data_IF_961784639630
#
_entry.id   IF_961784639630
#
_cell.length_a   1.000
_cell.length_b   1.000
_cell.length_c   1.000
_cell.angle_alpha   90.00
_cell.angle_beta   90.00
_cell.angle_gamma   90.00
#
_symmetry.space_group_name_H-M   'P 1'
#
loop_
_entity.id
_entity.type
_entity.pdbx_description
1 polymer ?
#
# COMPACT_ATOMS: atom_id res chain seq x y z
N UNK A 1 -52.59 -26.88 -40.55
CA UNK A 1 -52.80 -27.92 -39.30
C UNK A 1 -51.82 -28.29 -38.90
N UNK A 2 -50.70 -28.73 -37.58
CA UNK A 2 -50.27 -28.94 -37.08
C UNK A 2 -49.40 -28.35 -35.66
N UNK A 3 -50.17 -28.00 -34.13
CA UNK A 3 -49.56 -27.29 -33.38
C UNK A 3 -48.84 -29.04 -32.82
N UNK A 4 -47.77 -29.21 -32.37
CA UNK A 4 -46.90 -29.59 -30.83
C UNK A 4 -45.69 -28.68 -30.56
N UNK A 5 -46.73 -28.24 -29.07
CA UNK A 5 -45.97 -27.57 -28.10
C UNK A 5 -44.69 -29.05 -27.21
N UNK A 6 -43.92 -28.12 -27.26
CA UNK A 6 -43.04 -28.87 -26.08
C UNK A 6 -42.11 -27.76 -25.19
N UNK A 7 -43.01 -27.63 -24.04
CA UNK A 7 -42.58 -26.50 -22.64
C UNK A 7 -41.23 -27.50 -22.35
N UNK A 8 -40.22 -26.98 -21.80
CA UNK A 8 -39.22 -27.98 -20.99
C UNK A 8 -38.36 -27.48 -20.57
N UNK A 9 -38.59 -27.27 -19.03
CA UNK A 9 -37.42 -27.26 -18.14
C UNK A 9 -35.93 -26.25 -17.58
N UNK A 10 -36.34 -25.26 -17.05
CA UNK A 10 -36.12 -24.19 -15.84
C UNK A 10 -34.60 -25.14 -15.27
N UNK A 11 -33.31 -24.45 -15.52
CA UNK A 11 -32.54 -24.04 -14.39
C UNK A 11 -31.60 -23.08 -14.81
N UNK A 12 -32.21 -21.91 -14.27
CA UNK A 12 -31.18 -20.63 -13.48
C UNK A 12 -30.10 -21.21 -12.90
N UNK A 13 -28.84 -20.78 -12.96
CA UNK A 13 -27.61 -21.37 -12.48
C UNK A 13 -27.36 -20.19 -11.60
N UNK A 14 -27.85 -19.95 -10.41
CA UNK A 14 -27.57 -18.63 -9.50
C UNK A 14 -26.63 -19.33 -8.83
N UNK A 15 -25.44 -19.24 -9.25
CA UNK A 15 -24.14 -19.03 -8.91
C UNK A 15 -23.78 -17.67 -7.33
N UNK A 16 -24.19 -18.01 -6.64
CA UNK A 16 -23.95 -16.65 -5.40
C UNK A 16 -22.29 -16.84 -5.83
N UNK A 17 -21.73 -15.05 -5.73
CA UNK A 17 -20.26 -15.26 -5.01
C UNK A 17 -20.15 -15.43 -3.69
N UNK A 18 -19.13 -16.58 -3.31
CA UNK A 18 -18.79 -16.19 -2.06
C UNK A 18 -17.71 -15.71 -2.02
N UNK A 19 -17.95 -14.29 -1.53
CA UNK A 19 -17.19 -13.42 -1.07
C UNK A 19 -17.42 -12.79 0.30
N UNK A 20 -16.79 -14.22 1.23
CA UNK A 20 -16.60 -14.04 2.40
C UNK A 20 -15.51 -14.79 2.85
N UNK A 21 -14.16 -14.37 2.94
CA UNK A 21 -13.04 -14.29 3.48
C UNK A 21 -13.17 -14.62 4.65
N UNK A 22 -12.73 -15.25 5.67
CA UNK A 22 -12.50 -15.80 6.70
C UNK A 22 -10.76 -14.76 6.93
N UNK A 23 -11.53 -14.04 8.20
CA UNK A 23 -10.36 -13.17 8.40
C UNK A 23 -9.48 -14.30 9.65
N UNK A 24 -8.50 -14.33 8.95
CA UNK A 24 -7.26 -14.97 9.73
C UNK A 24 -6.48 -14.75 10.59
N UNK A 25 -7.06 -14.61 12.23
CA UNK A 25 -6.51 -13.69 13.40
C UNK A 25 -5.55 -15.09 13.74
N UNK A 26 -4.06 -14.44 13.08
CA UNK A 26 -2.74 -14.63 13.61
C UNK A 26 -2.70 -14.54 15.24
N UNK A 27 -3.15 -15.07 15.84
CA UNK A 27 -2.66 -14.27 17.50
C UNK A 27 -1.74 -14.84 17.90
N UNK A 28 -0.79 -13.55 17.99
CA UNK A 28 1.12 -14.51 18.06
C UNK A 28 1.66 -13.86 19.93
N UNK A 29 1.70 -14.92 20.27
CA UNK A 29 1.95 -15.11 21.79
C UNK A 29 3.48 -14.43 22.16
N UNK A 30 3.38 -13.93 23.08
CA UNK A 30 4.40 -13.58 23.32
C UNK A 30 5.64 -14.50 24.25
N UNK A 31 6.38 -14.73 23.56
CA UNK A 31 7.69 -16.42 24.21
C UNK A 31 8.40 -15.40 25.90
N UNK A 32 8.15 -16.37 26.61
CA UNK A 32 8.73 -16.45 28.43
C UNK A 32 10.08 -16.72 27.42
N UNK A 33 11.01 -15.93 28.37
CA UNK A 33 12.62 -16.75 29.02
C UNK A 33 12.52 -16.44 29.86
N UNK A 34 12.29 -17.53 30.82
CA UNK A 34 12.91 -17.75 32.13
C UNK A 34 14.38 -17.36 32.31
N UNK A 35 14.86 -16.75 33.54
CA UNK A 35 15.80 -17.03 33.65
C UNK A 35 16.09 -16.79 35.66
N UNK A 36 16.13 -17.72 36.35
CA UNK A 36 15.90 -17.91 37.71
C UNK A 36 17.10 -17.27 38.67
N UNK A 37 17.05 -17.59 40.01
CA UNK A 37 17.75 -17.31 40.93
C UNK A 37 17.79 -16.21 41.71
N UNK A 38 18.29 -15.79 42.71
CA UNK A 38 17.53 -16.50 44.00
C UNK A 38 16.97 -15.58 45.15
N UNK A 39 15.75 -16.03 45.93
CA UNK A 39 15.79 -16.28 47.43
C UNK A 39 16.33 -15.67 48.24
N UNK A 40 16.40 -14.87 49.45
CA UNK A 40 16.56 -14.59 50.24
C UNK A 40 15.57 -13.92 51.01
N UNK A 41 14.73 -13.93 52.40
CA UNK A 41 14.40 -13.62 53.21
C UNK A 41 15.23 -12.88 54.26
N UNK A 42 15.18 -11.20 54.64
CA UNK A 42 15.05 -11.57 56.46
C UNK A 42 14.53 -9.81 56.67
N UNK A 43 13.10 -9.52 57.31
CA UNK A 43 13.14 -8.97 58.68
C UNK A 43 12.89 -7.63 58.57
N UNK A 44 12.14 -6.71 58.99
CA UNK A 44 11.58 -5.59 59.43
C UNK A 44 12.23 -4.85 60.21
N UNK A 45 12.18 -3.38 59.62
CA UNK A 45 12.21 -2.49 60.92
C UNK A 45 11.78 -0.92 60.64
N UNK A 46 11.22 -0.22 61.19
CA UNK A 46 9.75 0.42 61.53
C UNK A 46 10.49 1.60 60.89
N UNK A 47 9.56 2.52 60.06
CA UNK A 47 9.43 3.88 59.47
C UNK A 47 9.50 5.17 60.95
N UNK A 48 10.46 6.45 59.96
CA UNK A 48 9.46 7.63 60.39
C UNK A 48 9.56 8.56 59.24
N UNK A 49 8.14 8.81 58.85
CA UNK A 49 7.84 9.95 58.16
C UNK A 49 8.13 10.89 58.42
N UNK A 50 9.08 11.81 57.38
CA UNK A 50 9.64 13.00 57.39
C UNK A 50 9.05 13.35 56.24
N UNK A 51 8.65 14.16 55.99
CA UNK A 51 7.56 14.96 53.93
C UNK A 51 8.68 15.88 53.76
N UNK A 52 9.78 14.78 52.42
CA UNK A 52 10.06 15.97 51.30
C UNK A 52 9.60 14.83 50.18
N UNK A 53 9.38 15.65 49.37
CA UNK A 53 9.35 15.55 47.66
C UNK A 53 8.22 14.41 47.37
N UNK A 54 7.68 14.57 46.64
CA UNK A 54 6.77 13.86 45.64
C UNK A 54 7.87 13.41 44.63
N UNK A 55 8.45 12.23 44.44
CA UNK A 55 9.26 11.47 44.08
C UNK A 55 8.17 10.92 42.74
N UNK A 56 8.20 11.76 41.76
CA UNK A 56 7.60 11.53 40.37
C UNK A 56 8.53 9.64 40.12
N UNK A 57 7.30 8.72 39.94
CA UNK A 57 8.19 7.33 39.55
C UNK A 57 9.47 7.93 38.18
N UNK A 58 10.72 7.86 38.90
CA UNK A 58 11.45 7.64 37.78
C UNK A 58 11.33 6.61 36.38
N UNK A 59 10.20 6.03 36.22
CA UNK A 59 10.34 5.50 35.03
C UNK A 59 9.80 6.23 33.95
N UNK A 60 9.51 7.52 33.86
CA UNK A 60 9.13 8.40 33.06
C UNK A 60 10.38 8.82 32.44
N UNK A 61 11.53 9.06 33.08
CA UNK A 61 12.80 9.42 33.11
C UNK A 61 13.76 8.68 31.81
N UNK A 62 13.47 7.30 32.35
CA UNK A 62 14.36 6.44 30.94
C UNK A 62 13.83 6.64 29.53
N UNK A 63 12.62 7.29 29.26
CA UNK A 63 12.44 7.40 27.77
C UNK A 63 12.65 8.46 26.99
N UNK A 64 13.79 9.87 27.62
CA UNK A 64 13.95 10.89 27.29
C UNK A 64 15.40 11.08 26.22
N UNK A 65 15.78 9.66 26.56
CA UNK A 65 17.29 9.30 25.99
C UNK A 65 17.53 8.41 25.06
N UNK A 66 16.31 7.70 24.43
CA UNK A 66 16.67 6.85 23.14
C UNK A 66 16.67 7.94 22.13
N UNK A 67 17.98 7.81 21.31
CA UNK A 67 18.17 8.56 20.13
C UNK A 67 17.08 8.00 19.12
N UNK A 68 16.55 9.73 18.79
CA UNK A 68 14.97 9.19 17.78
C UNK A 68 16.01 8.68 16.92
N UNK A 69 16.24 7.57 16.46
CA UNK A 69 16.85 7.14 15.40
C UNK A 69 16.09 7.44 14.31
N UNK A 70 16.35 8.20 14.03
CA UNK A 70 15.42 8.97 12.54
C UNK A 70 15.38 7.92 11.30
N UNK A 71 14.19 7.25 11.53
CA UNK A 71 13.36 6.19 10.43
C UNK A 71 14.33 6.27 8.94
N UNK A 72 15.53 6.43 8.86
CA UNK A 72 15.93 6.59 7.85
C UNK A 72 15.60 5.11 6.82
N UNK A 73 14.27 5.08 6.78
CA UNK A 73 13.87 4.37 6.00
C UNK A 73 13.68 4.82 4.68
N UNK A 74 14.61 4.31 3.81
CA UNK A 74 14.93 4.12 2.37
C UNK A 74 13.26 3.67 1.41
N UNK A 75 12.44 3.21 1.80
CA UNK A 75 11.23 2.71 1.70
C UNK A 75 10.49 4.21 0.20
N UNK A 76 10.42 5.36 1.04
CA UNK A 76 10.00 6.47 0.19
C UNK A 76 10.92 6.34 -1.16
N UNK A 77 12.04 6.24 -1.17
CA UNK A 77 12.70 6.28 -2.37
C UNK A 77 13.18 5.16 -2.96
N UNK A 78 12.46 3.88 -2.23
CA UNK A 78 13.00 2.86 -3.08
C UNK A 78 12.00 2.85 -4.55
N UNK A 79 12.78 2.63 -5.72
CA UNK A 79 12.73 2.54 -7.03
C UNK A 79 12.68 4.26 -7.76
N UNK A 80 12.84 5.16 -6.91
CA UNK A 80 12.97 6.34 -7.41
C UNK A 80 14.23 7.00 -6.83
N UNK A 81 14.97 6.53 -6.38
CA UNK A 81 16.44 6.77 -6.41
C UNK A 81 17.32 6.21 -7.64
N UNK A 82 18.83 6.76 -7.77
CA UNK A 82 19.40 6.58 -8.46
C UNK A 82 21.32 6.41 -8.03
N UNK A 83 21.62 5.57 -8.25
CA UNK A 83 23.45 5.44 -7.97
C UNK A 83 23.72 6.48 -8.41
N UNK A 84 24.94 6.47 -8.01
CA UNK A 84 25.87 7.42 -8.73
C UNK A 84 26.59 7.47 -10.14
N UNK A 85 26.60 8.69 -10.81
CA UNK A 85 26.55 8.35 -12.07
C UNK A 85 27.63 9.29 -12.20
N UNK A 86 29.04 9.09 -13.53
CA UNK A 86 29.69 9.93 -13.91
C UNK A 86 29.29 11.04 -14.59
N UNK A 87 28.32 11.15 -15.03
CA UNK A 87 27.52 12.31 -15.85
C UNK A 87 26.28 12.63 -15.46
N UNK A 88 26.22 13.70 -14.67
CA UNK A 88 25.16 14.07 -13.68
C UNK A 88 23.98 14.23 -15.20
N UNK A 89 24.21 14.80 -16.18
CA UNK A 89 22.79 15.04 -17.30
C UNK A 89 22.13 13.72 -17.93
N UNK A 90 22.82 12.77 -17.69
CA UNK A 90 22.63 11.10 -18.28
C UNK A 90 21.52 10.45 -17.06
N UNK A 91 22.34 11.19 -15.83
CA UNK A 91 21.50 11.27 -14.45
C UNK A 91 20.26 11.69 -14.30
N UNK A 92 19.94 12.47 -14.54
CA UNK A 92 18.74 13.53 -14.99
C UNK A 92 17.74 12.95 -15.59
N UNK A 93 18.27 12.63 -16.80
CA UNK A 93 17.29 12.25 -17.43
C UNK A 93 16.65 11.07 -17.25
N UNK A 94 17.56 10.03 -16.84
CA UNK A 94 16.78 8.74 -16.35
C UNK A 94 16.13 8.80 -15.26
N UNK A 95 16.35 9.37 -14.13
CA UNK A 95 15.51 9.98 -13.61
C UNK A 95 14.16 10.52 -13.90
N UNK A 96 14.14 11.75 -14.74
CA UNK A 96 12.88 11.88 -14.93
C UNK A 96 12.01 10.62 -16.05
N UNK A 97 12.43 10.14 -16.24
CA UNK A 97 11.65 8.48 -16.83
C UNK A 97 11.36 7.96 -16.27
N UNK A 98 12.37 7.57 -15.23
CA UNK A 98 11.76 6.54 -14.04
C UNK A 98 10.70 7.19 -12.70
N UNK A 99 11.01 8.61 -12.67
CA UNK A 99 9.59 9.42 -12.29
C UNK A 99 8.11 9.10 -13.01
N UNK A 100 8.56 9.22 -14.40
CA UNK A 100 7.55 9.06 -15.53
C UNK A 100 6.57 7.74 -15.29
N UNK A 101 7.40 6.72 -15.50
CA UNK A 101 6.90 5.84 -15.32
C UNK A 101 5.89 5.22 -14.41
N UNK A 102 6.55 5.67 -13.14
CA UNK A 102 6.09 5.24 -11.62
C UNK A 102 5.00 6.61 -11.55
N UNK A 103 4.29 7.45 -12.81
CA UNK A 103 3.81 8.67 -12.52
C UNK A 103 3.59 9.33 -10.80
N UNK A 104 4.96 9.23 -10.62
CA UNK A 104 5.02 10.20 -9.09
C UNK A 104 4.45 12.11 -9.59
N UNK A 105 5.02 12.43 -10.32
CA UNK A 105 4.34 13.44 -10.64
C UNK A 105 3.19 14.54 -10.94
N UNK A 106 2.39 12.78 -11.49
CA UNK A 106 0.69 13.05 -12.05
C UNK A 106 0.07 12.97 -10.66
N UNK A 107 0.66 11.83 -9.70
CA UNK A 107 -0.18 12.10 -8.22
C UNK A 107 0.04 12.71 -7.35
N UNK A 108 1.23 13.81 -7.49
CA UNK A 108 2.00 14.75 -6.38
C UNK A 108 0.86 15.89 -6.71
N UNK A 109 0.58 16.06 -8.85
CA UNK A 109 -0.44 17.28 -8.30
C UNK A 109 -1.67 16.88 -8.58
N UNK A 110 -2.27 15.35 -8.34
CA UNK A 110 -3.52 14.75 -8.23
C UNK A 110 -4.00 15.17 -6.59
N UNK A 111 -2.93 14.97 -5.90
CA UNK A 111 -2.80 14.88 -4.18
C UNK A 111 -2.69 16.53 -4.08
N UNK A 112 -2.41 17.48 -4.49
CA UNK A 112 -2.46 18.75 -4.14
C UNK A 112 -3.39 19.27 -3.53
N UNK A 113 -4.38 18.91 -4.11
CA UNK A 113 -6.46 19.28 -3.61
C UNK A 113 -7.14 18.14 -3.58
N UNK A 114 -8.41 18.20 -2.37
CA UNK A 114 -8.77 17.33 -1.93
C UNK A 114 -9.70 17.33 -3.33
N UNK A 115 -10.00 16.26 -3.97
CA UNK A 115 -11.06 15.52 -4.97
C UNK A 115 -11.93 15.35 -4.58
N UNK A 116 -13.16 15.35 -3.90
CA UNK A 116 -14.47 14.66 -3.84
C UNK A 116 -14.29 13.50 -4.38
N UNK A 117 -14.55 12.03 -3.79
CA UNK A 117 -14.75 10.63 -4.27
C UNK A 117 -15.61 10.61 -5.62
N UNK A 118 -16.76 11.32 -5.85
CA UNK A 118 -17.50 10.86 -7.05
C UNK A 118 -17.00 11.48 -8.50
N UNK A 119 -16.32 12.69 -7.90
CA UNK A 119 -15.51 13.38 -9.07
C UNK A 119 -14.13 12.88 -9.58
N UNK A 120 -13.79 12.35 -8.54
CA UNK A 120 -12.64 11.27 -8.79
C UNK A 120 -12.97 10.00 -9.73
N UNK A 121 -13.70 8.86 -9.27
CA UNK A 121 -14.67 8.48 -10.17
C UNK A 121 -14.63 8.60 -11.45
N UNK A 122 -15.52 9.81 -11.54
CA UNK A 122 -15.72 10.21 -12.98
C UNK A 122 -14.53 10.68 -13.94
N UNK A 123 -13.92 11.38 -13.27
CA UNK A 123 -12.46 11.40 -13.75
C UNK A 123 -11.43 10.39 -14.37
N UNK A 124 -11.43 9.16 -13.67
CA UNK A 124 -10.48 8.00 -13.62
C UNK A 124 -11.43 6.94 -14.79
N UNK A 125 -12.61 7.60 -14.71
CA UNK A 125 -12.97 6.82 -16.21
C UNK A 125 -12.74 7.14 -16.97
N UNK A 126 -13.53 8.69 -17.29
CA UNK A 126 -12.98 9.21 -18.47
C UNK A 126 -11.47 9.12 -19.19
N UNK A 127 -10.19 9.02 -18.21
CA UNK A 127 -9.08 8.38 -18.83
C UNK A 127 -9.16 7.32 -19.30
N UNK A 128 -9.36 6.47 -18.41
CA UNK A 128 -9.49 5.22 -18.88
C UNK A 128 -9.66 4.95 -20.31
N UNK A 129 -11.02 5.11 -20.52
CA UNK A 129 -11.79 5.46 -21.97
C UNK A 129 -10.88 6.17 -22.78
N UNK A 130 -10.75 6.77 -22.84
CA UNK A 130 -9.67 7.59 -23.43
C UNK A 130 -8.49 7.05 -23.63
N UNK A 131 -7.70 6.28 -22.51
CA UNK A 131 -6.78 5.63 -22.69
C UNK A 131 -6.72 3.97 -23.82
N UNK A 132 -8.03 3.54 -23.42
CA UNK A 132 -8.48 2.72 -24.29
C UNK A 132 -8.83 2.73 -25.68
N UNK A 133 -9.57 3.80 -26.13
CA UNK A 133 -9.98 3.91 -27.39
C UNK A 133 -8.60 4.52 -28.10
N UNK A 134 -7.65 5.35 -27.15
CA UNK A 134 -6.32 5.28 -28.20
C UNK A 134 -5.41 3.90 -28.49
N UNK A 135 -5.58 3.16 -27.50
CA UNK A 135 -5.13 1.63 -27.80
C UNK A 135 -5.74 1.10 -28.71
N UNK A 136 -6.82 1.10 -29.01
CA UNK A 136 -7.77 0.22 -30.04
C UNK A 136 -7.52 0.81 -31.52
N UNK A 137 -7.56 2.53 -31.65
CA UNK A 137 -7.00 3.00 -32.62
C UNK A 137 -5.79 2.49 -33.05
N UNK A 138 -4.65 2.89 -32.49
CA UNK A 138 -3.40 2.34 -32.80
C UNK A 138 -3.43 1.12 -32.91
N UNK A 139 -4.37 0.23 -32.40
CA UNK A 139 -4.10 -1.42 -32.95
C UNK A 139 -4.31 -1.60 -34.37
N UNK A 140 -5.87 -1.11 -34.87
CA UNK A 140 -6.48 -1.14 -35.79
C UNK A 140 -5.56 -0.34 -37.03
N UNK A 141 -4.97 1.21 -37.04
CA UNK A 141 -4.04 1.88 -37.53
C UNK A 141 -2.51 0.67 -38.29
N UNK A 142 -2.06 0.64 -36.91
CA UNK A 142 -0.77 -0.80 -37.21
C UNK A 142 -1.32 -1.97 -38.03
N UNK A 143 -2.55 -2.05 -37.89
CA UNK A 143 -3.12 -3.48 -38.69
C UNK A 143 -3.10 -3.19 -40.48
N UNK A 144 -3.83 -1.65 -40.70
CA UNK A 144 -3.79 -1.31 -42.05
C UNK A 144 -2.62 -0.74 -42.36
N UNK A 145 -1.47 -0.37 -41.49
CA UNK A 145 0.05 -0.01 -42.40
C UNK A 145 0.35 -1.31 -42.83
N UNK A 146 0.31 -2.81 -41.98
CA UNK A 146 0.77 -3.98 -41.88
C UNK A 146 -0.19 -4.45 -43.30
N UNK A 147 -1.24 -4.26 -43.56
CA UNK A 147 -1.86 -4.79 -44.84
C UNK A 147 -1.23 -3.85 -46.47
N UNK A 148 -1.15 -2.47 -46.08
CA UNK A 148 -0.71 -1.99 -46.95
C UNK A 148 0.56 -2.20 -47.16
N UNK A 149 1.69 -2.48 -46.16
CA UNK A 149 3.33 -2.97 -46.63
C UNK A 149 2.97 -4.26 -47.32
N UNK A 150 2.22 -5.17 -47.27
CA UNK A 150 2.57 -6.36 -47.80
C UNK A 150 2.03 -6.17 -49.24
N UNK A 151 0.65 -5.23 -49.37
CA UNK A 151 0.45 -4.74 -51.08
C UNK A 151 -1.03 -5.61 -50.84
N UNK A 152 -1.60 -5.27 -49.49
CA UNK A 152 -3.21 -5.24 -49.93
C UNK A 152 -3.47 -3.94 -49.44
#
# INVERSE_FOLDING_TARGET
MLRTSLLGLTRRLTTAPAWMRPMSTSAAEPSKVESAVKTEETQGEEQPVTRTAFALPNSFAADLHLPKQLTTSLEPYAGRSLASFNNPHTAYKRLNSILFANNVRRELRANMYYEKPNVARRRKNIERNRKLFGAMVRKKVGLIMQMKQRGM
#
